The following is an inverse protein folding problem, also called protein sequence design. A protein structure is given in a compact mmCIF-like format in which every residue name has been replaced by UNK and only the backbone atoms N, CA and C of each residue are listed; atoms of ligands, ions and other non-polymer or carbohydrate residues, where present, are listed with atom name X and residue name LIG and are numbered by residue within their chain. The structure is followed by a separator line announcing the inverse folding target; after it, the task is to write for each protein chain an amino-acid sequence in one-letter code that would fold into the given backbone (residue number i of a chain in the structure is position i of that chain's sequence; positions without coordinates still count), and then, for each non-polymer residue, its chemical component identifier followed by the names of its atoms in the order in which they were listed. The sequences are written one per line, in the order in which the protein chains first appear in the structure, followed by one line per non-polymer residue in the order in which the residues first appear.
data_IF_489294608923
#
_entry.id   IF_489294608923
#
_cell.length_a   1.000
_cell.length_b   1.000
_cell.length_c   1.000
_cell.angle_alpha   90.00
_cell.angle_beta   90.00
_cell.angle_gamma   90.00
#
_symmetry.space_group_name_H-M   'P 1'
#
loop_
_entity.id
_entity.type
_entity.pdbx_description
1 polymer ?
#
# COMPACT_ATOMS: atom_id res chain seq x y z
N UNK A 1 3.49 -8.35 -7.31
CA UNK A 1 3.26 -7.44 -6.52
C UNK A 1 1.46 -7.01 -6.81
N UNK A 2 0.96 -7.13 -5.75
CA UNK A 2 -0.55 -6.47 -6.07
C UNK A 2 -0.66 -5.17 -6.95
N UNK A 3 -1.70 -5.17 -7.77
CA UNK A 3 -1.75 -3.87 -8.53
C UNK A 3 -1.92 -2.57 -7.29
N UNK A 4 -2.33 -2.43 -6.33
CA UNK A 4 -2.20 -1.64 -5.60
C UNK A 4 -0.89 -0.90 -5.51
N UNK A 5 0.21 -1.97 -5.18
CA UNK A 5 1.26 -1.64 -4.12
C UNK A 5 1.98 -1.17 -5.51
N UNK A 6 1.81 -1.54 -6.65
CA UNK A 6 1.96 -0.99 -7.68
C UNK A 6 1.84 0.74 -7.90
N UNK A 7 0.79 0.79 -8.03
CA UNK A 7 -0.03 1.93 -8.43
C UNK A 7 0.56 3.09 -7.22
N UNK A 8 0.75 3.03 -5.61
CA UNK A 8 1.52 3.68 -4.69
C UNK A 8 2.97 3.48 -5.14
N UNK A 9 3.53 2.93 -5.19
CA UNK A 9 4.71 2.87 -5.62
C UNK A 9 5.57 3.66 -6.69
N UNK A 10 4.44 3.84 -7.84
CA UNK A 10 4.63 4.67 -8.76
C UNK A 10 4.68 6.24 -8.65
N UNK A 11 2.89 6.29 -7.84
CA UNK A 11 2.68 7.72 -7.00
C UNK A 11 3.82 8.15 -6.28
N UNK A 12 4.34 7.07 -5.63
CA UNK A 12 5.57 7.53 -4.32
C UNK A 12 7.18 8.01 -5.31
N UNK A 13 7.00 7.94 -6.28
CA UNK A 13 8.53 7.71 -7.35
C UNK A 13 7.90 9.32 -8.16
N UNK A 14 6.07 9.68 -8.19
CA UNK A 14 6.44 11.30 -8.94
C UNK A 14 6.00 12.30 -7.53
N UNK A 15 6.00 11.64 -6.53
CA UNK A 15 5.76 12.59 -5.82
C UNK A 15 7.67 13.30 -5.05
N UNK A 16 8.16 11.81 -5.07
CA UNK A 16 9.75 12.50 -4.77
C UNK A 16 10.32 13.02 -5.67
N UNK A 17 10.35 13.07 -7.32
CA UNK A 17 10.52 13.80 -8.39
C UNK A 17 10.09 14.96 -8.26
N UNK A 18 8.91 15.28 -7.90
CA UNK A 18 8.00 16.75 -8.25
C UNK A 18 8.56 17.50 -6.66
N UNK A 19 8.66 16.97 -5.21
CA UNK A 19 9.58 17.83 -4.35
C UNK A 19 11.36 17.88 -4.99
N UNK A 20 11.87 17.31 -5.88
CA UNK A 20 12.71 17.49 -5.83
C UNK A 20 13.78 16.60 -4.77
N UNK A 21 13.61 15.52 -4.45
CA UNK A 21 13.75 14.99 -3.26
C UNK A 21 14.13 13.38 -3.51
N UNK A 22 15.61 13.03 -3.09
CA UNK A 22 15.85 11.64 -3.06
C UNK A 22 16.85 11.21 -1.77
N UNK A 23 15.60 10.52 -1.06
CA UNK A 23 16.32 10.24 0.32
C UNK A 23 17.48 9.48 0.15
N UNK A 24 18.16 9.26 -0.62
CA UNK A 24 19.79 8.05 -0.74
C UNK A 24 20.78 9.40 -0.61
N UNK A 25 20.47 10.80 -1.46
CA UNK A 25 21.21 11.29 -1.65
C UNK A 25 21.04 12.39 -0.52
N UNK A 26 20.19 13.02 -0.07
CA UNK A 26 19.59 14.32 0.52
C UNK A 26 19.51 13.47 1.89
N UNK A 27 20.54 14.11 2.75
CA UNK A 27 20.83 13.09 4.05
C UNK A 27 19.72 13.61 5.08
N UNK A 28 18.72 12.38 5.05
CA UNK A 28 17.89 12.54 6.56
C UNK A 28 18.57 11.90 7.70
N UNK A 29 18.38 12.94 8.50
CA UNK A 29 19.16 12.51 9.96
C UNK A 29 18.50 11.49 10.85
N UNK A 30 17.35 11.21 10.54
CA UNK A 30 16.28 10.72 11.17
C UNK A 30 15.58 9.53 10.63
N UNK A 31 14.66 8.76 10.81
CA UNK A 31 13.74 7.85 10.15
C UNK A 31 12.99 8.15 9.80
N UNK A 32 12.82 8.06 8.16
CA UNK A 32 11.88 8.49 7.38
C UNK A 32 10.37 7.71 7.47
N UNK A 33 9.36 8.57 7.76
CA UNK A 33 8.03 7.62 7.64
C UNK A 33 7.55 7.25 6.52
N UNK A 34 6.99 6.44 6.54
CA UNK A 34 6.00 6.06 5.04
C UNK A 34 4.50 5.77 5.85
N UNK A 35 3.60 6.57 5.66
CA UNK A 35 2.62 6.81 5.82
C UNK A 35 1.13 6.22 4.58
N UNK A 36 0.99 5.21 4.77
CA UNK A 36 0.45 4.39 3.29
C UNK A 36 -1.43 4.53 3.94
N UNK A 37 -2.41 4.95 3.82
CA UNK A 37 -3.66 4.95 3.46
C UNK A 37 -4.21 3.71 2.87
N UNK A 38 -4.67 2.38 3.12
CA UNK A 38 -5.69 1.56 2.37
C UNK A 38 -6.89 1.36 3.06
N UNK A 39 -7.57 1.73 2.42
CA UNK A 39 -9.33 0.76 2.58
C UNK A 39 -9.59 -0.59 2.19
N UNK A 40 -8.68 -0.97 1.19
CA UNK A 40 -9.02 -2.83 1.05
C UNK A 40 -7.52 -3.23 0.46
N UNK A 41 -7.29 -4.35 0.90
CA UNK A 41 -6.05 -5.35 0.44
C UNK A 41 -6.16 -5.70 -1.03
N UNK A 42 -5.30 -5.82 -1.54
CA UNK A 42 -5.23 -6.47 -2.97
C UNK A 42 -6.04 -7.42 -3.72
N UNK A 43 -7.37 -6.40 -3.55
CA UNK A 43 -8.31 -7.73 -4.39
C UNK A 43 -8.48 -9.12 -5.38
N UNK A 44 -7.11 -8.44 -6.23
CA UNK A 44 -6.77 -8.88 -7.77
C UNK A 44 -6.02 -9.87 -7.45
N UNK A 45 -5.30 -9.89 -6.22
CA UNK A 45 -3.99 -11.10 -5.76
C UNK A 45 -5.07 -11.86 -5.08
N UNK A 46 -5.98 -11.78 -3.98
CA UNK A 46 -6.76 -12.65 -2.83
C UNK A 46 -7.78 -13.14 -4.35
N UNK A 47 -8.51 -12.87 -5.04
CA UNK A 47 -9.57 -13.49 -6.32
C UNK A 47 -8.67 -14.45 -7.06
N UNK A 48 -7.59 -14.00 -7.37
CA UNK A 48 -6.63 -15.39 -8.14
C UNK A 48 -6.29 -16.24 -7.46
N UNK A 49 -5.78 -16.08 -6.17
CA UNK A 49 -5.73 -17.12 -5.28
C UNK A 49 -6.76 -18.10 -5.05
N UNK A 50 -8.08 -17.30 -4.41
CA UNK A 50 -9.01 -18.06 -4.47
C UNK A 50 -9.64 -18.76 -5.85
N UNK A 51 -9.40 -18.62 -6.66
CA UNK A 51 -9.36 -19.10 -7.67
C UNK A 51 -8.67 -20.57 -7.89
N UNK A 52 -7.50 -19.96 -8.01
CA UNK A 52 -6.45 -21.45 -7.43
C UNK A 52 -6.80 -22.26 -6.89
N UNK A 53 -6.60 -21.71 -5.63
CA UNK A 53 -7.49 -23.02 -4.74
C UNK A 53 -8.73 -23.61 -5.20
N UNK A 54 -9.82 -23.55 -5.24
CA UNK A 54 -10.82 -23.69 -5.75
C UNK A 54 -11.10 -24.67 -7.47
N UNK A 55 -9.88 -24.18 -8.14
CA UNK A 55 -10.00 -24.97 -9.12
C UNK A 55 -8.71 -26.10 -9.23
N UNK A 56 -7.72 -25.73 -8.27
CA UNK A 56 -6.55 -26.82 -9.01
C UNK A 56 -5.90 -26.98 -6.94
N UNK A 57 -6.32 -26.55 -6.51
CA UNK A 57 -6.21 -26.93 -4.81
C UNK A 57 -4.56 -26.25 -4.26
N UNK A 58 -4.37 -26.48 -2.98
CA UNK A 58 -4.05 -25.38 -2.25
C UNK A 58 -2.15 -25.51 -2.43
N UNK A 59 -1.76 -26.53 -3.24
CA UNK A 59 -0.57 -26.62 -3.85
C UNK A 59 -0.37 -26.04 -5.04
N UNK A 60 -1.32 -25.54 -5.55
CA UNK A 60 -1.21 -24.67 -7.01
C UNK A 60 -1.21 -23.29 -6.85
N UNK A 61 -1.59 -23.01 -5.33
CA UNK A 61 -1.49 -21.28 -4.81
C UNK A 61 0.19 -20.38 -4.67
N UNK A 62 0.03 -19.10 -5.54
CA UNK A 62 1.19 -18.59 -5.83
C UNK A 62 2.03 -18.34 -4.17
N UNK A 63 2.91 -18.77 -3.97
CA UNK A 63 3.60 -19.04 -2.52
C UNK A 63 3.61 -17.24 -1.81
N UNK A 64 3.83 -16.35 -3.01
CA UNK A 64 3.82 -14.84 -2.84
C UNK A 64 2.99 -14.29 -2.79
N UNK A 65 1.42 -15.01 -2.66
CA UNK A 65 0.08 -14.45 -2.91
C UNK A 65 -0.09 -13.88 -1.41
N UNK A 66 0.13 -14.63 0.16
CA UNK A 66 0.10 -14.11 1.24
C UNK A 66 0.78 -12.84 1.83
N UNK A 67 2.09 -12.56 0.94
CA UNK A 67 2.67 -11.48 0.92
C UNK A 67 2.22 -9.95 0.45
N UNK A 68 2.11 -10.56 -1.04
CA UNK A 68 0.83 -9.79 -2.02
C UNK A 68 -0.04 -9.20 -1.58
N UNK A 69 -1.17 -10.22 -0.90
CA UNK A 69 -1.86 -9.60 -0.62
C UNK A 69 -2.69 -8.75 0.87
N UNK A 70 -1.56 -8.33 1.69
CA UNK A 70 -1.29 -7.59 2.96
C UNK A 70 -1.67 -6.43 2.45
N UNK A 71 -2.44 -5.57 3.06
CA UNK A 71 -2.41 -4.08 3.06
C UNK A 71 -1.24 -3.58 3.14
N UNK A 72 -0.15 -3.88 4.16
CA UNK A 72 0.93 -3.68 3.96
C UNK A 72 2.15 -3.15 3.53
N UNK A 73 1.15 -4.50 2.51
CA UNK A 73 2.63 -4.43 1.36
C UNK A 73 3.17 -3.40 0.56
N UNK A 74 2.24 -2.55 0.51
CA UNK A 74 2.22 -1.13 -0.56
C UNK A 74 3.74 0.00 0.83
N UNK A 75 3.22 -0.12 1.97
CA UNK A 75 4.42 0.53 2.76
C UNK A 75 5.66 -0.12 3.23
N UNK A 76 5.70 -1.17 2.96
CA UNK A 76 7.20 -2.11 2.93
C UNK A 76 7.76 -2.18 1.69
N UNK A 77 7.08 -2.70 0.64
CA UNK A 77 7.63 -2.40 -0.95
C UNK A 77 8.63 -1.08 -0.98
N UNK A 78 7.98 -0.24 -0.66
CA UNK A 78 8.14 1.60 -0.53
C UNK A 78 9.57 2.05 0.65
N UNK A 79 9.40 1.11 1.79
CA UNK A 79 10.24 1.49 2.51
C UNK A 79 11.71 0.25 1.91
N UNK A 80 11.49 -0.95 1.77
CA UNK A 80 12.39 -1.99 0.80
C UNK A 80 12.79 -0.85 0.01
N UNK A 81 12.71 -0.37 -1.26
CA UNK A 81 12.85 0.75 -2.43
C UNK A 81 13.29 1.84 -2.12
N UNK A 82 13.13 2.28 -1.47
CA UNK A 82 13.95 4.07 -0.82
C UNK A 82 15.43 3.48 -0.53
N UNK A 83 15.62 2.08 0.09
CA UNK A 83 17.04 1.93 0.74
C UNK A 83 17.71 2.73 1.64
N UNK A 84 16.50 3.40 2.30
CA UNK A 84 16.91 4.24 3.58
C UNK A 84 16.55 3.88 5.25
N UNK A 85 16.63 4.15 6.21
CA UNK A 85 15.89 3.68 7.68
C UNK A 85 14.51 4.53 7.37
N UNK A 86 13.38 3.65 7.12
CA UNK A 86 12.19 3.91 7.25
C UNK A 86 11.06 3.22 8.21
N UNK A 87 10.24 4.07 8.49
CA UNK A 87 8.88 3.63 9.34
C UNK A 87 7.72 3.37 8.67
N UNK A 88 7.48 2.62 8.00
CA UNK A 88 6.34 2.26 7.43
C UNK A 88 4.84 1.74 8.63
N UNK A 89 4.01 2.93 8.10
CA UNK A 89 2.42 2.49 8.57
C UNK A 89 1.61 2.75 7.81
N UNK A 90 1.21 1.59 8.32
CA UNK A 90 -0.08 1.36 6.98
C UNK A 90 -1.59 2.24 7.65
N UNK A 91 -2.54 2.82 7.75
CA UNK A 91 -3.54 2.86 8.37
C UNK A 91 -5.02 3.09 7.32
N UNK A 92 -5.84 1.76 7.77
CA UNK A 92 -6.93 1.40 7.35
C UNK A 92 -8.10 1.50 8.31
N UNK A 93 -8.62 3.32 7.53
CA UNK A 93 -10.03 3.65 8.10
C UNK A 93 -11.33 3.69 7.24
N UNK A 94 -11.04 2.67 6.24
CA UNK A 94 -12.09 2.98 5.07
C UNK A 94 -11.61 4.04 4.07
N UNK A 95 -12.95 5.15 4.07
CA UNK A 95 -12.82 5.80 2.60
C UNK A 95 -11.67 7.50 3.18
N UNK A 96 -11.91 7.15 4.72
CA UNK A 96 -11.00 8.32 5.03
C UNK A 96 -9.29 7.91 5.41
N UNK A 97 -9.43 6.70 5.04
CA UNK A 97 -7.78 6.29 5.13
C UNK A 97 -6.92 6.67 4.60
N UNK A 98 -6.99 7.75 3.40
CA UNK A 98 -6.18 8.41 2.64
C UNK A 98 -5.92 9.93 3.61
N UNK A 99 -6.81 10.68 4.26
CA UNK A 99 -6.64 11.30 4.90
C UNK A 99 -6.18 11.19 6.15
N UNK A 100 -6.37 10.03 6.79
CA UNK A 100 -6.11 10.11 7.83
C UNK A 100 -4.31 9.32 8.36
N UNK A 101 -3.66 8.98 6.70
CA UNK A 101 -2.38 8.47 6.86
C UNK A 101 -2.01 10.22 6.45
N UNK A 102 -2.36 11.29 5.76
CA UNK A 102 -1.97 12.74 6.01
C UNK A 102 -1.58 12.94 6.91
N UNK A 103 -2.77 13.14 7.88
CA UNK A 103 -3.18 13.99 9.18
C UNK A 103 -1.90 12.73 10.37
N UNK A 104 -1.68 11.70 10.25
CA UNK A 104 -1.03 11.28 10.86
C UNK A 104 0.89 11.34 10.75
N UNK A 105 0.96 11.72 9.14
CA UNK A 105 2.49 12.19 8.75
C UNK A 105 2.74 13.69 9.03
N UNK A 106 1.14 14.52 8.98
CA UNK A 106 1.62 15.88 9.23
C UNK A 106 1.63 16.26 10.82
N UNK A 107 1.08 15.18 11.15
CA UNK A 107 0.77 15.10 12.68
C UNK A 107 2.96 15.14 13.63
N UNK A 108 3.14 13.93 12.85
CA UNK A 108 4.94 13.70 13.19
C UNK A 108 5.74 15.17 13.13
N UNK A 109 5.20 15.74 11.97
CA UNK A 109 6.41 17.04 11.87
C UNK A 109 5.85 17.94 12.46
N UNK A 110 4.42 18.26 12.79
CA UNK A 110 4.02 19.24 13.99
C UNK A 110 4.87 19.14 15.07
N UNK A 111 4.89 17.79 15.34
CA UNK A 111 5.73 17.61 16.72
C UNK A 111 6.86 17.93 17.11
N UNK A 112 7.45 17.91 15.25
CA UNK A 112 9.12 17.81 15.36
C UNK A 112 9.39 16.75 15.78
N UNK A 113 9.21 15.29 15.31
CA UNK A 113 9.63 14.14 15.63
C UNK A 113 10.54 13.61 14.10
N UNK A 114 9.92 14.07 13.11
CA UNK A 114 10.29 14.37 11.41
C UNK A 114 10.26 15.80 11.21
N UNK A 115 11.54 15.38 9.83
CA UNK A 115 11.44 16.88 8.89
C UNK A 115 10.87 16.71 7.39
N UNK A 116 10.70 15.19 7.56
CA UNK A 116 9.59 14.84 6.36
C UNK A 116 9.10 13.60 6.39
N UNK A 117 8.10 13.31 5.88
CA UNK A 117 7.35 12.10 5.49
C UNK A 117 6.91 11.96 4.67
N UNK A 118 7.09 10.57 3.82
CA UNK A 118 5.99 10.34 3.04
C UNK A 118 4.85 9.83 3.12
N UNK A 119 3.26 10.40 2.68
CA UNK A 119 2.23 10.17 2.80
C UNK A 119 1.47 9.78 1.84
N UNK A 120 -0.03 9.36 1.71
CA UNK A 120 -0.64 8.60 0.63
C UNK A 120 -1.87 7.60 0.69
N UNK A 121 -2.55 7.17 -0.31
CA UNK A 121 -3.34 6.20 -0.07
C UNK A 121 -3.58 5.53 -1.80
N UNK A 122 -4.06 4.43 -1.48
CA UNK A 122 -4.63 4.04 -3.12
C UNK A 122 -5.37 2.88 -2.78
N UNK A 123 -6.72 3.08 -3.51
CA UNK A 123 -7.43 2.09 -3.08
C UNK A 123 -7.60 1.89 -5.20
N UNK A 124 -8.04 0.14 -4.75
CA UNK A 124 -8.39 -0.50 -5.74
C UNK A 124 -9.74 -0.80 -5.88
N UNK A 125 -10.62 -1.03 -7.39
CA UNK A 125 -12.17 -0.98 -7.00
C UNK A 125 -11.35 -2.28 -8.48
N UNK A 126 -11.71 -3.68 -7.56
CA UNK A 126 -12.37 -4.66 -8.62
C UNK A 126 -13.28 -4.58 -10.03
N UNK A 127 -12.97 -5.21 -10.65
CA UNK A 127 -13.96 -4.90 -11.48
C UNK A 127 -15.00 -5.84 -11.86
N UNK A 128 -14.97 -7.19 -11.05
CA UNK A 128 -15.86 -8.06 -11.12
C UNK A 128 -16.87 -8.96 -10.37
N UNK A 129 -16.62 -8.35 -8.84
CA UNK A 129 -16.86 -7.97 -7.67
C UNK A 129 -18.54 -7.16 -7.95
N UNK A 130 -18.81 -6.59 -9.18
CA UNK A 130 -19.95 -5.19 -9.03
C UNK A 130 -21.50 -6.33 -9.00
N UNK A 131 -21.79 -7.40 -9.65
CA UNK A 131 -22.93 -7.73 -9.64
C UNK A 131 -23.08 -9.67 -9.48
N UNK A 132 -22.17 -10.49 -9.14
CA UNK A 132 -21.67 -11.38 -9.41
C UNK A 132 -22.09 -12.09 -7.90
N UNK A 133 -22.32 -11.39 -6.42
CA UNK A 133 -23.01 -11.86 -5.04
C UNK A 133 -24.34 -11.52 -5.29
N UNK A 134 -25.20 -11.05 -6.61
CA UNK A 134 -26.89 -11.12 -6.08
C UNK A 134 -27.36 -12.08 -6.91
N UNK A 135 -26.14 -12.96 -7.92
CA UNK A 135 -27.36 -13.55 -8.78
C UNK A 135 -26.96 -14.62 -8.55
N UNK A 136 -26.90 -15.47 -7.46
CA UNK A 136 -27.38 -16.95 -7.46
C UNK A 136 -28.46 -17.23 -6.85
N UNK A 137 -29.23 -17.83 -7.68
CA UNK A 137 -30.69 -18.34 -7.83
C UNK A 137 -30.19 -19.57 -6.73
N UNK A 138 -30.74 -19.72 -5.89
CA UNK A 138 -31.24 -21.29 -4.89
C UNK A 138 -31.63 -21.85 -6.08
#
# INVERSE_FOLDING_TARGET
MGRHTQFTYAATQMALRDAHFDPRVDRINSVLPVCIGVSSSAFDVIESGARELQGRGAHRINSGMVRNCQPQAAALLIAQKLGVQTQASTISSACNSGIDAVASAATMIRTADVEIAIAGARMIRSRRWRWRAWLRPV
#
